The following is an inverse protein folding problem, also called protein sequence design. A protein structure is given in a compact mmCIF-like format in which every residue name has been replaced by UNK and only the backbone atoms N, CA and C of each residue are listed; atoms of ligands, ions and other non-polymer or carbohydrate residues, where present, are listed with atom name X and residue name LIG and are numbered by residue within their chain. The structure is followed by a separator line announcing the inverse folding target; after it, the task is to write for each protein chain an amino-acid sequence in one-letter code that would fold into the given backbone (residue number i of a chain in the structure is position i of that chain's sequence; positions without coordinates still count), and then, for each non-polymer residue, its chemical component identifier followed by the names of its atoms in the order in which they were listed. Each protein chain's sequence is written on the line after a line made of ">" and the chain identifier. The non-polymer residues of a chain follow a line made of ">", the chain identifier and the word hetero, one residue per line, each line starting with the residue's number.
data_IF_152997059811
#
_entry.id   IF_152997059811
#
_cell.length_a   1.000
_cell.length_b   1.000
_cell.length_c   1.000
_cell.angle_alpha   90.00
_cell.angle_beta   90.00
_cell.angle_gamma   90.00
#
_symmetry.space_group_name_H-M   'P 1'
#
loop_
_entity.id
_entity.type
_entity.pdbx_description
1 polymer ?
#
# COMPACT_ATOMS: atom_id res chain seq x y z
N UNK A 1 -21.19 15.78 7.58
CA UNK A 1 -20.27 16.24 7.27
C UNK A 1 -18.85 14.90 7.59
N UNK A 2 -18.21 15.22 6.64
CA UNK A 2 -16.99 13.89 6.68
C UNK A 2 -16.43 13.72 8.01
N UNK A 3 -16.47 12.65 8.56
CA UNK A 3 -15.61 12.34 10.14
C UNK A 3 -14.69 11.14 10.10
N UNK A 4 -14.49 10.75 8.81
CA UNK A 4 -13.24 9.49 8.65
C UNK A 4 -12.74 9.58 7.41
N UNK A 5 -11.70 9.54 7.42
CA UNK A 5 -10.59 9.66 5.85
C UNK A 5 -9.73 8.35 5.98
N UNK A 6 -10.00 7.70 4.89
CA UNK A 6 -9.23 6.39 4.84
C UNK A 6 -8.37 6.74 3.82
N UNK A 7 -7.07 6.55 3.61
CA UNK A 7 -5.99 6.59 2.97
C UNK A 7 -5.17 5.51 2.13
N UNK A 8 -5.67 5.31 0.74
CA UNK A 8 -4.19 4.23 0.40
C UNK A 8 -2.83 4.61 0.95
N UNK A 9 -2.00 4.31 0.85
CA UNK A 9 -0.03 4.47 1.24
C UNK A 9 0.59 4.49 0.09
N UNK A 10 0.67 3.64 -0.76
CA UNK A 10 1.66 3.70 -2.19
C UNK A 10 1.45 4.55 -2.86
N UNK A 11 1.74 5.43 -3.15
CA UNK A 11 0.93 6.86 -4.42
C UNK A 11 0.26 7.59 -3.88
N UNK A 12 -0.41 7.50 -2.54
CA UNK A 12 -0.98 8.15 -2.25
C UNK A 12 -0.43 9.05 -0.50
N UNK A 13 -0.23 8.47 0.87
CA UNK A 13 0.51 9.06 1.23
C UNK A 13 2.31 8.82 1.31
N UNK A 14 2.53 7.86 0.19
CA UNK A 14 4.13 7.84 0.20
C UNK A 14 4.46 7.90 -0.97
N UNK A 15 5.19 8.18 -1.34
CA UNK A 15 6.25 7.91 -2.90
C UNK A 15 7.17 6.52 -2.30
N UNK A 16 7.06 5.51 -2.81
CA UNK A 16 7.65 3.94 -2.27
C UNK A 16 7.88 3.38 -3.63
N UNK A 17 7.86 4.31 -4.85
CA UNK A 17 8.04 3.24 -5.89
C UNK A 17 9.65 3.19 -6.56
N UNK A 18 10.50 4.16 -5.83
CA UNK A 18 12.24 3.43 -5.36
C UNK A 18 12.47 2.39 -5.13
N UNK A 19 12.15 2.27 -3.96
CA UNK A 19 11.95 1.00 -2.83
C UNK A 19 11.82 -0.16 -3.16
N UNK A 20 10.27 0.14 -4.02
CA UNK A 20 9.91 -1.51 -4.17
C UNK A 20 10.75 -1.87 -5.81
N UNK A 21 10.73 -1.01 -6.78
CA UNK A 21 12.13 -0.78 -7.43
C UNK A 21 13.31 -1.85 -7.70
N UNK A 22 14.04 -0.89 -6.54
CA UNK A 22 15.03 -1.67 -5.95
C UNK A 22 15.01 -3.20 -5.29
N UNK A 23 13.96 -3.13 -4.75
CA UNK A 23 13.87 -4.08 -3.94
C UNK A 23 13.37 -5.84 -4.87
N UNK A 24 12.49 -5.15 -5.57
CA UNK A 24 11.97 -5.65 -6.95
C UNK A 24 13.52 -6.57 -7.63
N UNK A 25 13.90 -5.33 -8.19
CA UNK A 25 15.02 -5.58 -9.25
C UNK A 25 16.24 -6.38 -8.37
N UNK A 26 16.66 -6.42 -7.24
CA UNK A 26 17.44 -7.26 -6.17
C UNK A 26 16.97 -8.46 -6.28
N UNK A 27 15.51 -8.97 -6.00
CA UNK A 27 14.73 -10.15 -6.20
C UNK A 27 15.10 -11.40 -7.50
N UNK A 28 15.21 -9.74 -8.81
CA UNK A 28 15.12 -10.84 -9.99
C UNK A 28 16.44 -11.15 -10.17
N UNK A 29 17.34 -10.04 -10.16
CA UNK A 29 18.76 -10.50 -10.05
C UNK A 29 19.29 -11.30 -8.98
N UNK A 30 18.84 -11.86 -8.45
CA UNK A 30 19.55 -12.96 -6.96
C UNK A 30 18.74 -14.34 -7.64
N UNK A 31 17.32 -14.28 -8.42
CA UNK A 31 16.95 -15.52 -9.65
C UNK A 31 17.59 -15.49 -11.14
N UNK A 32 18.52 -14.56 -11.23
CA UNK A 32 19.13 -14.68 -12.48
C UNK A 32 18.23 -14.20 -13.67
N UNK A 33 16.94 -13.38 -13.48
CA UNK A 33 15.82 -12.91 -14.18
C UNK A 33 16.22 -11.64 -14.60
N UNK A 34 16.15 -10.74 -15.81
CA UNK A 34 16.38 -9.32 -15.90
C UNK A 34 15.59 -7.88 -15.30
N UNK A 35 16.23 -7.02 -15.01
CA UNK A 35 15.28 -5.94 -14.03
C UNK A 35 14.99 -4.96 -15.02
N UNK A 36 14.72 -4.23 -14.20
CA UNK A 36 13.37 -3.26 -15.23
C UNK A 36 14.35 -1.78 -14.53
N UNK A 37 13.53 -0.54 -15.08
CA UNK A 37 14.25 0.82 -15.20
C UNK A 37 13.02 1.07 -13.83
N UNK A 38 13.62 1.90 -13.52
CA UNK A 38 12.36 2.29 -12.29
C UNK A 38 11.03 3.08 -12.35
N UNK A 39 11.01 3.66 -13.61
CA UNK A 39 9.71 4.39 -13.86
C UNK A 39 8.91 3.02 -14.97
N UNK A 40 9.09 1.41 -15.02
CA UNK A 40 8.53 1.01 -15.32
C UNK A 40 8.06 0.15 -14.46
N UNK A 41 8.18 0.55 -12.88
CA UNK A 41 7.23 0.20 -11.68
C UNK A 41 5.88 0.95 -11.60
N UNK A 42 5.90 2.17 -12.30
CA UNK A 42 4.88 2.78 -12.15
C UNK A 42 2.92 2.45 -12.85
N UNK A 43 3.91 1.36 -13.59
CA UNK A 43 2.74 0.33 -14.22
C UNK A 43 2.23 -1.13 -13.39
N UNK A 44 3.42 -1.22 -12.50
CA UNK A 44 3.34 -2.62 -11.91
C UNK A 44 2.64 -2.73 -10.44
N UNK A 45 3.04 -1.67 -10.32
CA UNK A 45 2.27 -1.43 -8.36
C UNK A 45 0.86 -1.18 -8.28
N UNK A 46 -0.01 -1.32 -7.39
CA UNK A 46 -1.52 -1.10 -6.90
C UNK A 46 -1.85 -2.36 -6.57
N UNK A 47 -1.81 -3.51 -6.88
CA UNK A 47 -2.42 -4.44 -6.86
C UNK A 47 -1.58 -5.30 -5.74
N UNK A 48 -1.21 -5.28 -4.66
CA UNK A 48 0.00 -6.12 -3.77
C UNK A 48 1.07 -6.45 -5.01
N UNK A 49 1.76 -7.24 -3.01
CA UNK A 49 3.36 -7.64 -4.19
C UNK A 49 3.04 -8.95 -5.05
N UNK A 50 2.64 -10.02 -5.15
CA UNK A 50 2.27 -10.65 -6.04
C UNK A 50 2.24 -10.10 -7.50
N UNK A 51 1.17 -9.09 -7.66
CA UNK A 51 1.12 -9.16 -8.61
C UNK A 51 1.94 -8.20 -9.35
N UNK A 52 2.73 -7.46 -8.55
CA UNK A 52 3.81 -6.61 -9.04
C UNK A 52 5.06 -7.81 -9.46
N UNK A 53 5.26 -8.92 -8.44
CA UNK A 53 5.87 -9.99 -9.44
C UNK A 53 5.76 -10.84 -10.66
N UNK A 54 4.47 -10.77 -10.65
CA UNK A 54 4.17 -11.64 -11.96
C UNK A 54 4.20 -10.33 -12.79
N UNK A 55 4.20 -9.36 -12.80
CA UNK A 55 4.23 -8.19 -13.85
C UNK A 55 5.55 -8.01 -14.14
N UNK A 56 6.68 -8.17 -13.17
CA UNK A 56 8.18 -7.97 -13.55
C UNK A 56 8.77 -9.07 -13.86
N UNK A 57 8.09 -11.06 -13.71
CA UNK A 57 8.70 -11.97 -14.30
C UNK A 57 8.49 -11.43 -15.79
N UNK A 58 9.95 -12.30 -16.78
CA UNK A 58 9.63 -12.58 -17.78
C UNK A 58 8.14 -13.03 -18.58
N UNK A 59 7.98 -13.32 -19.52
CA UNK A 59 7.30 -13.84 -20.56
C UNK A 59 7.45 -15.10 -20.36
N UNK A 60 6.35 -16.27 -19.78
CA UNK A 60 6.88 -17.80 -19.73
C UNK A 60 7.42 -18.10 -18.52
N UNK A 61 7.66 -17.07 -17.38
CA UNK A 61 8.06 -17.38 -16.58
C UNK A 61 7.21 -16.92 -14.76
N UNK A 62 5.73 -16.54 -15.31
CA UNK A 62 4.76 -16.38 -14.74
C UNK A 62 4.23 -17.02 -13.98
N UNK A 63 4.43 -18.32 -13.18
CA UNK A 63 3.76 -19.23 -12.48
C UNK A 63 3.93 -18.74 -11.19
N UNK A 64 2.79 -19.33 -10.55
CA UNK A 64 2.55 -18.92 -8.91
C UNK A 64 3.79 -19.16 -8.44
N UNK A 65 4.69 -20.20 -8.65
CA UNK A 65 5.70 -21.07 -8.09
C UNK A 65 7.25 -20.00 -8.23
N UNK A 66 7.31 -19.20 -9.41
CA UNK A 66 8.42 -18.29 -10.22
C UNK A 66 7.42 -17.03 -8.90
N UNK A 67 6.77 -16.57 -8.76
CA UNK A 67 6.21 -15.77 -8.11
C UNK A 67 6.63 -15.70 -6.44
N UNK A 68 6.31 -16.75 -6.01
CA UNK A 68 6.74 -17.09 -4.65
C UNK A 68 8.30 -17.34 -4.44
N UNK A 69 9.10 -17.31 -5.19
CA UNK A 69 10.57 -17.63 -5.52
C UNK A 69 11.02 -15.63 -5.53
N UNK A 70 10.61 -15.33 -6.13
CA UNK A 70 10.57 -13.60 -6.29
C UNK A 70 10.44 -13.46 -4.85
N UNK A 71 9.34 -13.48 -4.04
CA UNK A 71 8.82 -13.08 -2.91
C UNK A 71 9.68 -13.60 -1.86
N UNK A 72 10.24 -14.56 -1.86
CA UNK A 72 11.13 -15.17 -0.93
C UNK A 72 12.59 -14.05 -0.78
N UNK A 73 13.22 -13.96 -2.02
CA UNK A 73 14.13 -12.91 -1.76
C UNK A 73 13.83 -11.35 -1.97
N UNK A 74 12.64 -10.78 -2.12
CA UNK A 74 11.97 -9.97 -1.92
C UNK A 74 11.68 -9.13 -0.40
N UNK A 75 11.06 -10.05 0.12
CA UNK A 75 10.64 -9.58 1.14
C UNK A 75 11.39 -9.59 2.46
N UNK A 76 12.70 -10.14 2.83
CA UNK A 76 13.89 -9.93 3.46
C UNK A 76 14.61 -8.70 2.80
N UNK A 77 14.61 -8.26 2.06
CA UNK A 77 15.50 -7.22 1.40
C UNK A 77 14.32 -5.50 1.51
N UNK A 78 13.84 -6.41 1.11
CA UNK A 78 12.16 -4.92 1.37
C UNK A 78 12.42 -4.43 2.96
N UNK A 79 12.04 -5.57 3.53
CA UNK A 79 11.99 -5.26 5.27
C UNK A 79 13.09 -4.11 5.77
N UNK A 80 14.17 -4.33 4.88
CA UNK A 80 15.49 -3.45 5.77
C UNK A 80 15.49 -2.33 4.94
N UNK A 81 14.99 -2.51 3.46
CA UNK A 81 15.52 -1.32 2.54
C UNK A 81 13.69 -0.34 2.39
N UNK A 82 12.63 -0.62 2.81
CA UNK A 82 11.74 0.03 2.42
C UNK A 82 11.31 1.68 2.66
N UNK A 83 12.52 2.10 3.58
CA UNK A 83 12.60 3.33 3.93
C UNK A 83 13.76 4.52 3.78
N UNK A 84 14.58 3.70 2.48
CA UNK A 84 15.73 4.10 2.17
C UNK A 84 16.19 5.42 1.30
N UNK A 85 14.69 5.52 0.14
CA UNK A 85 14.54 6.41 -0.54
C UNK A 85 12.87 6.77 -0.76
N UNK A 86 12.40 5.95 0.11
CA UNK A 86 10.35 6.41 0.30
C UNK A 86 10.27 7.56 1.05
N UNK A 87 9.41 8.60 0.91
CA UNK A 87 9.10 9.80 1.27
C UNK A 87 7.52 10.16 1.19
N UNK A 88 7.30 10.55 2.20
CA UNK A 88 5.56 11.21 2.04
C UNK A 88 5.59 12.44 0.85
N UNK A 89 4.64 12.46 -0.18
CA UNK A 89 3.92 13.46 -0.59
C UNK A 89 4.41 15.00 -0.27
N UNK A 90 4.30 15.81 -0.65
CA UNK A 90 4.68 17.24 -0.06
C UNK A 90 3.26 17.28 0.12
N UNK A 91 3.53 18.47 1.38
CA UNK A 91 1.75 18.47 2.03
C UNK A 91 1.31 17.61 2.76
N UNK A 92 1.76 15.80 2.75
CA UNK A 92 0.83 15.01 3.25
C UNK A 92 1.05 15.44 4.64
N UNK A 93 2.38 15.31 5.65
CA UNK A 93 2.11 14.92 6.88
C UNK A 93 1.84 16.85 7.74
N UNK A 94 1.66 17.57 7.21
CA UNK A 94 1.27 19.14 7.12
C UNK A 94 -0.55 18.85 7.10
N UNK A 95 -0.84 18.01 5.65
CA UNK A 95 -2.24 17.87 6.15
C UNK A 95 -2.74 17.18 6.84
N UNK A 96 -2.11 15.57 7.82
CA UNK A 96 -2.02 14.95 8.23
C UNK A 96 -2.57 15.03 9.92
N UNK A 97 -1.62 16.39 10.29
CA UNK A 97 -1.72 16.90 11.24
C UNK A 97 -3.25 18.11 11.41
N UNK A 98 -2.94 18.86 10.40
CA UNK A 98 -4.24 19.67 10.64
C UNK A 98 -5.87 18.85 10.29
N UNK A 99 -5.44 17.79 9.87
CA UNK A 99 -6.92 16.59 9.95
C UNK A 99 -7.13 16.27 11.24
N UNK A 100 -6.05 15.50 11.90
CA UNK A 100 -5.87 15.58 13.52
C UNK A 100 -6.41 16.67 13.90
N UNK A 101 -6.30 17.84 14.09
CA UNK A 101 -6.28 18.94 14.73
C UNK A 101 -7.69 19.28 14.72
N UNK A 102 -8.61 19.29 13.59
CA UNK A 102 -10.13 19.12 13.68
C UNK A 102 -10.67 18.42 14.08
N UNK A 103 -10.24 17.24 14.78
CA UNK A 103 -10.59 15.68 14.83
C UNK A 103 -11.69 14.89 13.65
N UNK A 104 -10.61 14.88 13.21
CA UNK A 104 -11.23 13.82 11.96
C UNK A 104 -10.72 12.38 12.45
N UNK A 105 -11.42 11.07 12.31
CA UNK A 105 -10.68 9.76 12.29
C UNK A 105 -10.13 9.52 11.28
N UNK A 106 -8.63 9.40 11.72
CA UNK A 106 -8.14 8.88 10.10
C UNK A 106 -7.64 7.18 10.16
N UNK A 107 -7.55 6.54 9.40
CA UNK A 107 -7.31 5.82 8.48
C UNK A 107 -6.40 4.84 7.77
N UNK A 108 -6.04 3.77 7.51
CA UNK A 108 -4.77 3.30 6.07
C UNK A 108 -5.49 2.13 5.73
N UNK A 109 -5.75 2.17 4.27
CA UNK A 109 -6.58 0.94 3.64
C UNK A 109 -5.68 0.00 2.47
N UNK A 110 -5.00 -0.37 2.57
CA UNK A 110 -3.17 -0.40 1.62
C UNK A 110 -3.74 -1.73 0.95
N UNK A 111 -3.40 -2.22 -0.86
CA UNK A 111 -2.45 -3.67 -0.69
C UNK A 111 -1.09 -4.33 -0.55
N UNK A 112 -0.42 -3.16 0.21
CA UNK A 112 0.93 -3.39 0.67
C UNK A 112 0.52 -4.56 1.75
N UNK A 113 1.46 -5.24 2.41
CA UNK A 113 1.31 -6.61 3.18
C UNK A 113 2.04 -6.00 4.72
N UNK A 114 0.64 -6.18 5.57
CA UNK A 114 0.32 -5.32 7.15
C UNK A 114 1.67 -5.32 7.50
N UNK A 115 2.61 -6.01 7.69
CA UNK A 115 3.92 -5.48 8.34
C UNK A 115 4.53 -4.21 7.89
N UNK A 116 4.81 -4.37 6.44
CA UNK A 116 5.70 -2.86 5.92
C UNK A 116 4.73 -1.95 6.13
N UNK A 117 3.13 -1.84 5.75
CA UNK A 117 2.55 -0.91 5.79
C UNK A 117 2.27 0.00 7.33
N UNK A 118 2.24 -0.91 8.29
CA UNK A 118 2.37 -0.76 10.07
C UNK A 118 4.00 -0.12 10.07
N UNK A 119 5.20 -0.25 9.51
CA UNK A 119 6.10 0.13 9.59
C UNK A 119 6.14 1.24 9.38
N UNK A 120 6.15 1.66 7.94
CA UNK A 120 5.92 2.78 7.05
C UNK A 120 5.03 3.75 7.94
N UNK A 121 4.07 3.41 8.59
CA UNK A 121 3.25 4.23 9.08
C UNK A 121 3.56 5.22 10.03
N UNK A 122 4.59 4.02 10.72
CA UNK A 122 4.97 4.13 12.30
C UNK A 122 6.43 5.28 12.27
N UNK A 123 6.96 4.91 10.71
CA UNK A 123 8.14 5.46 10.33
C UNK A 123 7.67 6.83 10.13
N UNK A 124 7.42 7.39 8.97
CA UNK A 124 6.81 8.73 8.62
C UNK A 124 5.81 9.57 8.98
N UNK A 125 5.11 9.02 10.06
CA UNK A 125 3.99 9.71 10.66
C UNK A 125 3.48 9.32 12.23
N UNK A 126 4.90 9.31 13.04
CA UNK A 126 5.00 8.73 14.32
C UNK A 126 4.02 9.53 15.33
N UNK A 127 3.51 10.83 14.68
CA UNK A 127 2.78 11.79 15.50
C UNK A 127 1.17 11.78 15.25
N UNK A 128 1.15 11.14 14.40
CA UNK A 128 -0.19 10.89 13.63
C UNK A 128 -1.28 9.62 13.76
N UNK A 129 -2.47 9.66 14.46
CA UNK A 129 -2.90 8.79 15.36
C UNK A 129 -4.07 8.33 14.10
N UNK A 130 -3.74 7.31 13.58
CA UNK A 130 -4.39 6.67 12.74
C UNK A 130 -5.24 5.23 13.46
N UNK A 131 -6.69 5.29 13.68
CA UNK A 131 -7.57 4.43 14.41
C UNK A 131 -7.62 2.98 14.15
N UNK A 132 -7.28 3.44 12.66
CA UNK A 132 -6.64 1.38 11.93
C UNK A 132 -6.07 1.81 10.77
N UNK A 133 -4.47 0.67 11.12
CA UNK A 133 -3.61 0.66 9.75
C UNK A 133 -3.81 -0.61 9.09
N UNK A 134 -4.07 -0.58 7.71
CA UNK A 134 -5.00 -2.33 7.11
C UNK A 134 -3.89 -2.27 6.06
N UNK A 135 -3.17 -2.89 5.95
CA UNK A 135 -2.35 -3.87 5.14
C UNK A 135 -2.85 -5.28 4.54
N UNK A 136 -2.57 -5.76 3.48
CA UNK A 136 -2.47 -6.81 3.06
C UNK A 136 -2.30 -7.90 4.39
N UNK A 137 -3.75 -8.81 4.59
CA UNK A 137 -3.54 -9.90 5.67
C UNK A 137 -3.75 -11.05 5.18
N UNK A 138 -3.16 -12.39 6.06
CA UNK A 138 -3.61 -13.52 5.65
C UNK A 138 -5.03 -13.76 5.80
N UNK A 139 -5.60 -14.96 4.43
CA UNK A 139 -7.35 -14.43 4.73
C UNK A 139 -8.01 -14.00 4.34
N UNK A 140 -7.35 -12.35 3.78
CA UNK A 140 -8.38 -11.45 3.09
C UNK A 140 -8.23 -10.99 1.76
N UNK A 141 -9.16 -10.47 0.81
CA UNK A 141 -8.67 -10.06 -0.19
C UNK A 141 -7.76 -8.91 -0.20
N UNK A 142 -7.49 -8.81 -1.29
CA UNK A 142 -7.28 -6.99 -1.87
C UNK A 142 -7.81 -6.46 -2.23
N UNK A 143 -7.88 -5.16 -1.95
CA UNK A 143 -8.54 -4.33 -2.76
C UNK A 143 -8.97 -4.89 -4.19
N UNK A 144 -9.92 -4.56 -4.92
CA UNK A 144 -10.87 -3.79 -4.53
C UNK A 144 -11.95 -4.79 -3.98
N UNK A 145 -11.47 -5.60 -3.06
CA UNK A 145 -12.58 -6.13 -2.23
C UNK A 145 -12.50 -5.28 -0.80
N UNK A 146 -14.05 -5.55 -0.58
CA UNK A 146 -14.46 -3.76 0.69
C UNK A 146 -14.27 -4.49 1.84
N UNK A 147 -13.41 -5.30 2.19
CA UNK A 147 -13.28 -5.95 3.96
C UNK A 147 -12.59 -5.43 4.25
N UNK A 148 -11.76 -4.77 4.03
CA UNK A 148 -10.72 -3.73 4.53
C UNK A 148 -11.21 -2.82 5.11
N UNK A 149 -12.31 -1.93 3.98
CA UNK A 149 -12.94 -0.83 4.65
C UNK A 149 -13.78 -0.78 5.44
N UNK A 150 -14.75 -2.33 5.50
CA UNK A 150 -15.77 -2.69 6.30
C UNK A 150 -15.05 -3.08 7.63
N UNK A 151 -14.22 -3.42 7.91
CA UNK A 151 -13.12 -3.68 9.44
C UNK A 151 -13.16 -2.34 10.27
N UNK A 152 -12.51 -1.32 9.10
CA UNK A 152 -12.26 0.04 9.16
C UNK A 152 -13.78 0.51 9.87
N UNK A 153 -15.04 0.45 8.90
CA UNK A 153 -16.21 1.32 9.97
C UNK A 153 -16.37 0.31 10.55
N UNK A 154 -16.39 -0.80 11.28
CA UNK A 154 -16.61 -1.88 12.54
C UNK A 154 -16.12 -0.96 13.28
N UNK A 155 -14.43 -1.11 13.36
CA UNK A 155 -13.86 -0.19 14.42
C UNK A 155 -14.22 1.05 14.71
N UNK A 156 -14.11 1.94 13.90
CA UNK A 156 -14.83 3.41 13.84
C UNK A 156 -16.00 3.84 14.60
N UNK A 157 -17.07 2.70 13.82
CA UNK A 157 -18.43 3.40 14.14
C UNK A 157 -19.21 4.01 13.46
N UNK A 158 -18.61 4.61 12.04
CA UNK A 158 -18.77 5.76 11.44
C UNK A 158 -19.75 4.89 10.22
N UNK A 159 -21.14 5.76 10.33
CA UNK A 159 -21.40 5.55 8.79
C UNK A 159 -21.02 5.72 7.22
N UNK A 160 -21.18 4.83 6.75
CA UNK A 160 -20.46 5.22 5.05
C UNK A 160 -20.55 6.89 4.31
N UNK A 161 -21.44 7.02 5.18
CA UNK A 161 -22.10 8.35 4.20
C UNK A 161 -21.04 9.60 4.90
N UNK A 162 -20.57 9.10 6.16
CA UNK A 162 -19.65 10.49 6.94
C UNK A 162 -17.87 10.03 6.25
N UNK A 163 -17.69 9.42 5.34
CA UNK A 163 -16.33 8.59 4.68
C UNK A 163 -15.99 9.24 3.72
N UNK A 164 -14.74 9.69 3.89
CA UNK A 164 -14.05 10.07 2.61
C UNK A 164 -13.08 9.37 2.76
N UNK A 165 -12.72 8.72 1.10
CA UNK A 165 -11.42 7.35 1.15
C UNK A 165 -10.84 7.78 -0.36
N UNK A 166 -9.37 8.48 0.52
CA UNK A 166 -8.65 9.20 -1.18
C UNK A 166 -7.00 7.71 -1.21
N UNK A 167 -7.44 7.87 -2.52
CA UNK A 167 -6.65 6.93 -2.88
C UNK A 167 -5.98 7.11 -4.73
N UNK A 168 -4.94 6.81 -4.95
CA UNK A 168 -4.55 6.96 -6.73
C UNK A 168 -4.57 6.16 -7.94
N UNK A 169 -4.97 4.81 -7.10
CA UNK A 169 -5.27 3.40 -7.96
C UNK A 169 -6.62 3.33 -8.40
N UNK A 170 -6.80 2.69 -9.77
CA UNK A 170 -8.36 2.12 -10.17
C UNK A 170 -9.07 1.02 -9.51
N UNK A 171 -8.12 0.41 -8.20
CA UNK A 171 -8.41 -0.27 -7.33
C UNK A 171 -9.38 0.17 -6.26
N UNK A 172 -8.72 1.57 -5.90
CA UNK A 172 -9.15 2.56 -4.54
C UNK A 172 -10.51 3.10 -5.09
N UNK A 173 -10.45 3.45 -6.81
CA UNK A 173 -11.95 4.25 -7.26
C UNK A 173 -13.06 2.76 -7.29
N UNK A 174 -12.43 1.16 -7.50
CA UNK A 174 -13.46 0.28 -7.55
C UNK A 174 -14.41 0.19 -6.00
N UNK A 175 -13.12 0.05 -5.18
CA UNK A 175 -13.52 0.04 -3.82
C UNK A 175 -14.68 0.92 -2.78
N UNK A 176 -14.01 1.88 -3.31
CA UNK A 176 -15.16 3.05 -3.09
C UNK A 176 -16.44 2.99 -3.19
N UNK A 177 -16.78 2.65 -4.81
CA UNK A 177 -18.29 2.08 -5.55
C UNK A 177 -18.84 1.13 -4.48
N UNK A 178 -18.39 0.20 -4.05
CA UNK A 178 -18.57 -0.95 -2.82
C UNK A 178 -18.89 -0.32 -1.87
N UNK A 179 -18.46 0.85 -1.12
CA UNK A 179 -18.88 1.61 0.32
C UNK A 179 -19.23 2.71 0.40
N UNK A 180 -19.61 3.07 -0.97
CA UNK A 180 -20.56 4.34 -0.78
C UNK A 180 -21.64 4.98 -2.14
#
# INVERSE_FOLDING_TARGET
>A
MKKLIIFDLDGTLLNTIADLAQSTNHALQALGYPTHPESAYNFMVGNGINKLFERALPEGEKSEENVLRVRKEFVPYYDVHNADKSRPYPGIPELLEQLQEKGMILAVASNKYQSATVKLISHYFPNIRFTAVFGQREGVNVKPDPTVVHDILDITRISREDVLYVGDSGVDMQDRKSVV
#
